data_IF_666304720360
#
_entry.id   IF_666304720360
#
_cell.length_a   1.000
_cell.length_b   1.000
_cell.length_c   1.000
_cell.angle_alpha   90.00
_cell.angle_beta   90.00
_cell.angle_gamma   90.00
#
_symmetry.space_group_name_H-M   'P 1'
#
loop_
_entity.id
_entity.type
_entity.pdbx_description
1 polymer ?
#
# COMPACT_ATOMS: atom_id res chain seq x y z
N UNK A 1 -5.96 3.49 -10.44
CA UNK A 1 -7.72 3.47 -10.44
C UNK A 1 -7.30 3.80 -8.68
N UNK A 2 -7.40 4.77 -7.45
CA UNK A 2 -7.14 4.76 -6.26
C UNK A 2 -8.14 3.85 -5.59
N UNK A 3 -7.96 3.05 -4.37
CA UNK A 3 -8.48 2.34 -3.12
C UNK A 3 -9.29 3.38 -2.69
N UNK A 4 -10.44 3.46 -2.75
CA UNK A 4 -11.20 3.88 -1.85
C UNK A 4 -11.80 3.47 -0.49
N UNK A 5 -11.14 2.18 -0.35
CA UNK A 5 -11.71 1.58 0.82
C UNK A 5 -10.79 1.31 2.08
N UNK A 6 -10.51 1.47 3.06
CA UNK A 6 -9.59 1.23 4.11
C UNK A 6 -9.17 0.11 4.12
N UNK A 7 -9.68 -0.97 3.34
CA UNK A 7 -9.28 -2.48 2.96
C UNK A 7 -9.49 -2.79 1.82
N UNK A 8 -8.14 -3.29 1.30
CA UNK A 8 -7.90 -4.41 -0.11
C UNK A 8 -7.83 -5.64 0.31
N UNK A 9 -8.37 -6.41 -0.93
CA UNK A 9 -7.96 -8.06 -1.62
C UNK A 9 -6.17 -7.82 -2.03
N UNK A 10 -5.79 -8.50 -1.39
CA UNK A 10 -4.30 -8.81 -1.43
C UNK A 10 -4.20 -9.61 -3.24
N UNK A 11 -5.06 -10.59 -3.49
CA UNK A 11 -5.37 -10.44 -4.84
C UNK A 11 -5.90 -10.32 -5.78
N UNK A 12 -6.12 -8.76 -5.59
CA UNK A 12 -6.91 -7.98 -6.91
C UNK A 12 -5.56 -7.23 -7.03
N UNK A 13 -4.25 -7.18 -6.18
CA UNK A 13 -3.02 -6.45 -6.63
C UNK A 13 -2.00 -7.41 -7.43
N UNK A 14 -2.46 -8.68 -6.77
CA UNK A 14 -1.69 -9.78 -7.24
C UNK A 14 -1.39 -9.97 -9.15
N UNK A 15 -0.04 -10.02 -9.57
CA UNK A 15 -0.62 -10.33 -11.62
C UNK A 15 -0.90 -11.92 -11.74
N UNK A 16 -1.78 -11.90 -12.85
CA UNK A 16 -2.33 -13.17 -13.38
C UNK A 16 -0.62 -13.67 -14.46
N UNK A 17 -0.83 -13.20 -14.92
CA UNK A 17 0.45 -13.41 -16.08
C UNK A 17 1.58 -12.88 -15.86
N UNK A 18 1.90 -12.89 -14.88
CA UNK A 18 3.48 -13.11 -14.21
C UNK A 18 3.80 -13.25 -13.12
N UNK A 19 5.24 -13.33 -12.99
CA UNK A 19 5.66 -13.35 -11.73
C UNK A 19 5.55 -12.44 -10.58
N UNK A 20 4.72 -12.66 -9.67
CA UNK A 20 4.79 -11.85 -8.18
C UNK A 20 6.05 -12.14 -7.82
N UNK A 21 6.98 -10.71 -7.44
CA UNK A 21 7.63 -10.65 -6.97
C UNK A 21 7.83 -9.72 -5.33
N UNK A 22 6.65 -8.67 -5.92
CA UNK A 22 6.32 -7.55 -4.68
C UNK A 22 4.40 -7.89 -4.71
N UNK A 23 4.20 -7.74 -3.26
CA UNK A 23 2.79 -7.88 -2.62
C UNK A 23 2.31 -6.12 -2.18
N UNK A 24 1.31 -5.56 -2.14
CA UNK A 24 0.74 -4.51 -1.77
C UNK A 24 0.03 -4.79 -0.57
N UNK A 25 0.85 -4.50 0.65
CA UNK A 25 0.08 -4.91 2.11
C UNK A 25 -0.34 -3.91 2.75
N UNK A 26 -1.04 -4.11 3.39
CA UNK A 26 -1.58 -3.30 4.39
C UNK A 26 -0.72 -2.75 5.48
N UNK A 27 -1.20 -1.82 5.88
CA UNK A 27 -0.30 -0.73 7.05
C UNK A 27 0.14 -2.09 8.02
N UNK A 28 1.56 -1.99 8.35
CA UNK A 28 2.19 -2.89 9.64
C UNK A 28 2.27 -1.82 10.85
N UNK A 29 0.54 -2.07 11.66
CA UNK A 29 0.47 -0.86 12.92
C UNK A 29 1.43 -1.25 13.98
N UNK A 30 1.99 -2.71 13.99
CA UNK A 30 2.74 -2.35 15.12
C UNK A 30 4.35 -2.00 14.68
N UNK A 31 4.26 -1.36 13.70
CA UNK A 31 5.59 -0.46 13.33
C UNK A 31 5.25 0.82 14.47
N UNK A 32 3.82 1.29 15.31
CA UNK A 32 3.61 2.06 15.91
C UNK A 32 4.32 1.81 17.53
N UNK A 33 4.67 0.29 17.76
CA UNK A 33 4.86 0.34 19.37
C UNK A 33 6.63 0.40 19.35
N UNK A 34 7.41 0.68 17.69
CA UNK A 34 8.59 1.41 18.13
C UNK A 34 8.86 2.44 18.37
N UNK A 35 8.24 3.45 18.65
CA UNK A 35 7.83 4.54 18.73
C UNK A 35 8.12 4.90 20.18
N UNK A 36 9.40 5.66 20.43
CA UNK A 36 9.23 5.60 22.18
C UNK A 36 8.92 7.01 23.20
N UNK A 37 8.03 7.40 22.16
CA UNK A 37 7.82 8.53 23.16
C UNK A 37 6.23 8.77 23.14
N UNK A 38 5.79 9.78 23.49
CA UNK A 38 4.04 9.67 24.27
C UNK A 38 3.46 10.26 22.28
N UNK A 39 2.58 9.81 22.15
CA UNK A 39 1.90 9.92 21.17
C UNK A 39 0.25 9.56 20.96
N UNK A 40 -0.54 10.80 20.40
CA UNK A 40 -2.15 9.98 20.22
C UNK A 40 -2.47 9.71 18.97
N UNK A 41 -2.93 8.60 18.69
CA UNK A 41 -2.89 7.59 17.31
C UNK A 41 -4.37 6.93 17.47
N UNK A 42 -5.45 7.39 16.64
CA UNK A 42 -6.29 7.00 16.22
C UNK A 42 -6.76 5.88 15.71
N UNK A 43 -7.40 4.71 16.15
CA UNK A 43 -7.67 3.52 15.17
C UNK A 43 -8.08 3.75 13.76
N UNK A 44 -9.23 5.17 14.18
CA UNK A 44 -9.83 5.07 12.15
C UNK A 44 -9.05 5.48 11.70
N UNK A 45 -7.56 5.62 11.40
CA UNK A 45 -6.17 6.47 11.22
C UNK A 45 -5.23 5.47 10.12
N UNK A 46 -5.87 4.25 11.08
CA UNK A 46 -4.38 3.12 11.07
C UNK A 46 -4.56 2.27 9.94
N UNK A 47 -5.77 1.83 9.24
CA UNK A 47 -5.99 1.13 7.85
C UNK A 47 -6.22 1.62 6.75
N UNK A 48 -5.96 3.04 6.85
CA UNK A 48 -6.06 4.19 5.26
C UNK A 48 -4.36 3.58 4.61
N UNK A 49 -4.47 3.38 3.68
CA UNK A 49 -3.16 3.06 2.75
C UNK A 49 -1.88 4.06 3.11
N UNK A 50 -1.08 3.88 3.52
CA UNK A 50 -0.02 4.83 3.92
C UNK A 50 0.10 5.86 5.04
N UNK A 51 -1.17 5.69 5.29
CA UNK A 51 -1.45 7.25 5.69
C UNK A 51 -0.99 7.06 7.81
N UNK A 52 -0.74 5.87 7.77
CA UNK A 52 -0.55 5.65 9.17
C UNK A 52 0.87 5.96 9.11
N UNK A 53 1.98 5.81 7.97
CA UNK A 53 3.55 5.83 8.15
C UNK A 53 3.72 7.47 8.23
N UNK A 54 2.60 7.82 7.37
CA UNK A 54 3.22 9.84 6.60
C UNK A 54 2.91 10.24 9.08
N UNK A 55 1.93 9.42 9.54
CA UNK A 55 1.16 10.07 10.56
C UNK A 55 2.49 10.02 11.33
N UNK A 56 3.06 8.83 11.65
CA UNK A 56 4.06 8.46 12.08
C UNK A 56 5.70 8.96 12.38
N UNK A 57 5.91 9.56 10.95
CA UNK A 57 6.55 10.33 10.58
C UNK A 57 6.66 12.14 10.96
N UNK A 58 5.60 12.22 11.23
CA UNK A 58 5.18 13.67 11.54
C UNK A 58 5.05 13.69 12.87
N UNK A 59 4.39 12.90 13.88
CA UNK A 59 4.81 12.26 15.29
C UNK A 59 6.06 12.57 15.45
N UNK A 60 7.44 11.65 14.49
CA UNK A 60 8.69 11.80 14.66
C UNK A 60 9.37 13.38 14.44
N UNK A 61 8.68 13.91 13.55
CA UNK A 61 8.87 15.15 13.35
C UNK A 61 8.99 16.51 14.52
N UNK A 62 8.07 16.12 14.91
CA UNK A 62 7.59 16.90 16.14
C UNK A 62 7.82 16.75 17.52
N UNK A 63 8.64 15.48 17.26
CA UNK A 63 9.34 15.04 18.84
C UNK A 63 10.61 15.65 18.68
N UNK A 64 11.50 15.46 17.69
CA UNK A 64 13.17 15.06 17.39
C UNK A 64 13.32 16.41 16.35
N UNK A 65 12.32 17.19 15.39
CA UNK A 65 12.74 18.14 14.21
C UNK A 65 13.28 17.13 13.36
N UNK A 66 13.96 18.07 12.46
CA UNK A 66 14.44 17.71 10.90
C UNK A 66 15.56 17.18 10.88
N UNK A 67 16.53 17.61 12.14
CA UNK A 67 18.24 17.34 11.87
C UNK A 67 19.11 15.92 12.70
N UNK A 68 19.87 16.03 13.27
CA UNK A 68 20.73 15.05 13.87
C UNK A 68 19.91 14.20 14.67
N UNK A 69 18.69 14.48 15.70
CA UNK A 69 17.70 14.31 16.58
C UNK A 69 16.73 13.10 15.48
N UNK A 70 16.29 12.94 14.66
CA UNK A 70 15.30 12.75 13.88
C UNK A 70 16.13 11.05 13.17
N UNK A 71 17.31 11.16 12.97
CA UNK A 71 17.95 9.79 12.32
C UNK A 71 18.30 8.82 13.47
N UNK A 72 16.81 8.26 14.48
CA UNK A 72 17.12 7.74 15.19
C UNK A 72 16.52 6.18 13.92
N UNK A 73 16.47 4.86 14.34
CA UNK A 73 15.56 4.29 13.37
C UNK A 73 14.64 4.16 13.26
N UNK A 74 13.54 3.72 14.69
CA UNK A 74 12.36 3.89 14.23
C UNK A 74 11.70 4.89 13.27
N UNK A 75 11.80 6.15 13.51
CA UNK A 75 11.66 7.45 12.24
C UNK A 75 12.50 7.40 11.10
N UNK A 76 13.33 6.86 10.72
CA UNK A 76 14.22 6.71 9.71
C UNK A 76 13.12 5.32 8.64
N UNK A 77 12.70 4.27 9.61
CA UNK A 77 11.58 3.43 8.99
C UNK A 77 10.23 4.24 8.66
N UNK A 78 9.74 4.64 9.24
CA UNK A 78 8.35 5.30 9.48
C UNK A 78 8.58 6.03 8.12
N UNK A 79 9.73 7.10 7.74
CA UNK A 79 9.61 7.36 6.55
C UNK A 79 9.89 7.08 5.61
N UNK A 80 10.89 6.06 5.58
CA UNK A 80 11.11 4.63 4.06
C UNK A 80 10.00 4.46 4.15
N UNK A 81 8.84 3.76 5.07
CA UNK A 81 7.92 3.10 4.32
C UNK A 81 6.65 3.46 4.12
N UNK A 82 6.42 5.12 4.39
CA UNK A 82 5.67 6.31 3.84
C UNK A 82 6.44 6.43 1.90
N UNK A 83 7.44 6.31 2.32
CA UNK A 83 7.63 6.98 0.58
C UNK A 83 7.41 5.55 -0.22
N UNK A 84 8.13 4.75 0.30
CA UNK A 84 7.91 3.26 -0.75
C UNK A 84 6.69 2.87 -0.46
N UNK A 85 5.43 3.30 -0.08
CA UNK A 85 4.11 2.78 0.10
C UNK A 85 3.02 3.68 -0.75
N UNK A 86 3.67 5.08 -0.66
CA UNK A 86 3.02 6.00 -2.09
C UNK A 86 3.51 5.61 -3.27
N UNK A 87 4.37 5.68 -3.10
CA UNK A 87 5.17 5.21 -4.77
C UNK A 87 4.66 4.04 -5.28
N UNK A 88 4.79 2.76 -4.63
CA UNK A 88 4.00 1.60 -4.55
C UNK A 88 2.68 1.26 -5.25
N UNK A 89 1.58 2.13 -4.18
CA UNK A 89 0.46 2.09 -4.53
C UNK A 89 -0.03 3.31 -5.64
N UNK A 90 0.83 4.26 -5.80
CA UNK A 90 0.75 5.02 -7.02
C UNK A 90 1.19 4.03 -8.49
N UNK A 91 2.66 3.45 -8.25
CA UNK A 91 2.11 2.13 -9.41
C UNK A 91 1.22 1.75 -9.74
N UNK A 92 0.78 0.67 -8.39
CA UNK A 92 -0.38 -0.10 -8.61
C UNK A 92 -2.01 0.34 -9.07
N UNK A 93 -1.74 1.82 -8.52
CA UNK A 93 -3.15 2.48 -9.49
C UNK A 93 -3.23 2.62 -10.67
N UNK A 94 -1.69 3.28 -11.18
CA UNK A 94 -1.52 3.67 -12.67
C UNK A 94 -1.94 2.15 -13.82
N UNK A 95 -1.37 1.14 -13.01
CA UNK A 95 -1.15 0.14 -13.65
C UNK A 95 -2.79 -0.77 -13.67
N UNK A 96 -3.52 -0.61 -12.35
CA UNK A 96 -5.11 -0.84 -12.52
C UNK A 96 -5.97 -0.08 -13.21
N UNK A 97 -5.45 1.19 -13.72
CA UNK A 97 -6.11 2.50 -14.44
C UNK A 97 -5.85 2.10 -15.85
N UNK A 98 -4.65 1.57 -16.41
CA UNK A 98 -4.46 1.49 -17.80
C UNK A 98 -3.89 -0.19 -18.42
N UNK A 99 -3.51 -0.65 -17.40
CA UNK A 99 -3.82 -2.01 -17.77
C UNK A 99 -4.21 -3.30 -16.33
N UNK A 100 -5.33 -3.29 -16.57
CA UNK A 100 -6.63 -3.55 -15.63
C UNK A 100 -6.21 -5.34 -16.11
N UNK A 101 -6.01 -5.81 -16.74
CA UNK A 101 -5.81 -7.14 -17.47
C UNK A 101 -4.46 -7.98 -17.10
N UNK A 102 -3.38 -7.31 -16.38
CA UNK A 102 -2.45 -8.05 -16.01
C UNK A 102 -2.72 -8.83 -14.55
N UNK A 103 -4.40 -8.55 -13.39
CA UNK A 103 -4.40 -8.45 -12.57
C UNK A 103 -5.17 -10.00 -12.06
N UNK A 104 -4.96 -10.38 -11.32
CA UNK A 104 -5.74 -11.74 -10.99
C UNK A 104 -7.17 -11.66 -10.83
N UNK A 105 -7.64 -10.69 -10.67
CA UNK A 105 -9.41 -10.75 -10.16
C UNK A 105 -10.30 -10.21 -11.64
N UNK A 106 -9.26 -9.63 -12.66
CA UNK A 106 -9.81 -9.25 -13.90
C UNK A 106 -10.73 -9.72 -14.79
N UNK A 107 -11.59 -9.92 -15.27
CA UNK A 107 -12.06 -11.10 -16.14
C UNK A 107 -11.21 -10.76 -17.66
N UNK A 108 -10.43 -9.92 -18.01
CA UNK A 108 -10.18 -9.59 -19.57
C UNK A 108 -8.34 -10.06 -19.27
N UNK A 109 -8.09 -10.87 -18.36
CA UNK A 109 -6.57 -11.16 -17.68
C UNK A 109 -6.99 -12.96 -18.16
N UNK A 110 -8.19 -13.54 -18.54
CA UNK A 110 -8.19 -14.68 -19.39
C UNK A 110 -9.35 -14.60 -19.54
N UNK A 111 -10.13 -14.15 -20.87
CA UNK A 111 -11.10 -13.80 -21.46
C UNK A 111 -11.90 -15.23 -21.69
N UNK A 112 -13.10 -15.68 -21.35
CA UNK A 112 -13.56 -16.43 -21.60
C UNK A 112 -14.50 -16.14 -23.08
N UNK A 113 -13.90 -17.20 -24.20
CA UNK A 113 -15.20 -17.15 -25.38
C UNK A 113 -16.54 -17.25 -25.25
N UNK A 114 -17.18 -16.30 -25.83
CA UNK A 114 -18.92 -15.98 -26.10
C UNK A 114 -19.21 -17.96 -26.43
N UNK A 115 -20.37 -18.27 -26.87
CA UNK A 115 -20.65 -19.44 -26.62
C UNK A 115 -20.81 -19.66 -28.15
N UNK A 116 -20.99 -18.84 -28.97
CA UNK A 116 -20.96 -18.83 -30.48
C UNK A 116 -19.02 -18.79 -31.08
N UNK A 117 -18.32 -18.96 -30.31
CA UNK A 117 -16.77 -19.37 -30.63
C UNK A 117 -16.88 -20.87 -30.17
N UNK A 118 -17.71 -21.37 -29.66
CA UNK A 118 -17.31 -22.95 -29.13
C UNK A 118 -17.73 -23.65 -30.68
N UNK A 119 -18.42 -23.63 -31.45
CA UNK A 119 -18.55 -24.07 -32.75
C UNK A 119 -19.63 -25.09 -32.44
N UNK A 120 -20.85 -25.10 -31.40
CA UNK A 120 -22.10 -25.45 -30.73
C UNK A 120 -23.16 -25.81 -31.69
#
# INVERSE_FOLDING_TARGET
MPIYNEVWEEEDFMFRNMINLQTLTKNHVKLLDNLKFEFVEYKANQLLACHLYDRMAQHCKNQFGLFEDSYVPECLDARNYFQLCVRMNASYGLAKKYFPEYFLTNEYSRPNPNFKELGL
#
